data_IF_444463272534
#
_entry.id   IF_444463272534
#
_cell.length_a   1.000
_cell.length_b   1.000
_cell.length_c   1.000
_cell.angle_alpha   90.00
_cell.angle_beta   90.00
_cell.angle_gamma   90.00
#
_symmetry.space_group_name_H-M   'P 1'
#
loop_
_entity.id
_entity.type
_entity.pdbx_description
1 polymer ?
#
# COMPACT_ATOMS: atom_id res chain seq x y z
N UNK A 1 -25.96 7.38 1.46
CA UNK A 1 -25.38 6.25 1.11
C UNK A 1 -24.30 6.78 -0.01
N UNK A 2 -22.95 6.62 0.31
CA UNK A 2 -21.65 7.05 -0.39
C UNK A 2 -21.18 6.15 -1.41
N UNK A 3 -21.75 6.89 -2.64
CA UNK A 3 -21.72 5.86 -3.77
C UNK A 3 -19.97 5.59 -4.05
N UNK A 4 -19.50 4.63 -3.69
CA UNK A 4 -18.21 3.81 -3.70
C UNK A 4 -18.23 3.48 -4.88
N UNK A 5 -18.69 4.01 -6.16
CA UNK A 5 -18.46 3.64 -7.05
C UNK A 5 -16.58 3.20 -7.17
N UNK A 6 -15.96 2.28 -7.51
CA UNK A 6 -14.91 2.80 -8.11
C UNK A 6 -14.41 3.93 -9.11
N UNK A 7 -13.52 4.36 -8.85
CA UNK A 7 -12.70 5.47 -9.13
C UNK A 7 -12.21 4.89 -10.81
N UNK A 8 -13.24 5.02 -11.81
CA UNK A 8 -13.31 4.54 -13.08
C UNK A 8 -12.41 5.45 -14.00
N UNK A 9 -12.22 6.28 -13.30
CA UNK A 9 -11.52 7.77 -13.92
C UNK A 9 -10.48 8.29 -13.29
N UNK A 10 -9.14 7.69 -13.30
CA UNK A 10 -7.92 8.48 -12.69
C UNK A 10 -8.57 9.95 -12.08
N UNK A 11 -7.69 10.05 -11.46
CA UNK A 11 -7.94 11.41 -10.72
C UNK A 11 -6.26 11.95 -10.22
N UNK A 12 -6.05 13.23 -10.54
CA UNK A 12 -4.53 14.00 -10.08
C UNK A 12 -4.94 14.36 -8.87
N UNK A 13 -3.84 14.09 -8.17
CA UNK A 13 -4.46 15.10 -6.72
C UNK A 13 -2.70 15.65 -6.23
N UNK A 14 -2.55 16.36 -6.11
CA UNK A 14 -1.63 17.07 -4.89
C UNK A 14 -1.48 16.52 -3.60
N UNK A 15 -0.83 15.77 -3.14
CA UNK A 15 -1.14 15.77 -1.67
C UNK A 15 -0.01 16.28 -0.29
N UNK A 16 0.81 16.94 -1.21
CA UNK A 16 1.79 18.08 -0.86
C UNK A 16 2.12 18.79 -2.08
N UNK A 17 2.91 19.88 -1.34
CA UNK A 17 3.56 20.31 -2.53
C UNK A 17 4.56 19.73 -3.39
N UNK A 18 4.35 19.67 -4.19
CA UNK A 18 5.57 18.87 -5.28
C UNK A 18 5.32 17.21 -5.35
N UNK A 19 4.05 16.67 -4.32
CA UNK A 19 4.04 15.17 -4.19
C UNK A 19 2.63 15.55 -4.89
N UNK A 20 2.61 14.57 -5.77
CA UNK A 20 1.12 14.27 -6.80
C UNK A 20 1.25 12.64 -6.67
N UNK A 21 -0.55 12.74 -6.22
CA UNK A 21 -0.92 11.07 -6.49
C UNK A 21 -1.66 10.82 -8.35
N UNK A 22 -1.70 10.23 -8.86
CA UNK A 22 -2.62 9.84 -9.88
C UNK A 22 -3.82 8.83 -9.24
N UNK A 23 -4.78 9.13 -8.25
CA UNK A 23 -5.77 8.10 -7.65
C UNK A 23 -6.82 7.46 -8.74
N UNK A 24 -6.50 6.11 -8.64
CA UNK A 24 -7.18 5.35 -9.37
C UNK A 24 -7.77 4.01 -8.45
N UNK A 25 -7.99 2.75 -9.39
CA UNK A 25 -7.94 1.44 -8.83
C UNK A 25 -6.60 0.94 -8.39
N UNK A 26 -5.74 1.53 -9.32
CA UNK A 26 -4.11 1.16 -8.81
C UNK A 26 -4.00 2.88 -8.96
N UNK A 27 -3.18 3.14 -7.32
CA UNK A 27 -2.38 4.50 -6.97
C UNK A 27 -0.56 4.13 -7.97
N UNK A 28 -0.58 5.57 -8.39
CA UNK A 28 0.61 5.74 -8.66
C UNK A 28 0.88 7.29 -7.95
N UNK A 29 2.29 7.39 -7.78
CA UNK A 29 2.45 9.17 -7.36
C UNK A 29 4.33 9.35 -8.24
N UNK A 30 4.37 10.83 -8.03
CA UNK A 30 5.71 11.27 -8.26
C UNK A 30 5.80 12.15 -7.46
N UNK A 31 7.07 12.52 -7.37
CA UNK A 31 7.57 14.02 -6.57
C UNK A 31 8.55 14.58 -7.25
N UNK A 32 8.46 15.95 -7.03
CA UNK A 32 9.48 17.06 -7.63
C UNK A 32 10.78 16.88 -6.45
N UNK A 33 11.90 16.21 -6.60
CA UNK A 33 13.07 16.03 -5.98
C UNK A 33 13.86 17.52 -6.19
N UNK A 34 14.07 18.60 -6.71
CA UNK A 34 14.70 19.41 -7.10
C UNK A 34 15.83 19.17 -7.97
N UNK A 35 15.70 18.94 -9.50
CA UNK A 35 16.42 18.75 -10.10
C UNK A 35 16.21 17.43 -11.00
N UNK A 36 15.25 16.54 -10.75
CA UNK A 36 15.06 15.33 -11.06
C UNK A 36 13.54 15.22 -10.44
N UNK A 37 12.34 13.98 -10.85
CA UNK A 37 11.18 13.14 -10.57
C UNK A 37 11.66 11.99 -10.32
N UNK A 38 11.03 11.90 -8.83
CA UNK A 38 11.02 10.35 -8.94
C UNK A 38 9.62 10.11 -9.05
N UNK A 39 9.14 8.77 -9.17
CA UNK A 39 7.96 7.49 -9.64
C UNK A 39 7.66 7.20 -8.61
N UNK A 40 6.50 6.65 -8.32
CA UNK A 40 6.44 5.62 -7.27
C UNK A 40 5.22 4.70 -7.60
N UNK A 41 5.57 3.14 -8.07
CA UNK A 41 4.59 2.44 -8.82
C UNK A 41 4.50 3.03 -10.26
N UNK A 42 4.15 1.55 -10.84
CA UNK A 42 3.71 1.99 -12.15
C UNK A 42 2.85 1.50 -13.36
N UNK A 43 1.46 0.95 -12.38
CA UNK A 43 0.52 0.59 -12.63
C UNK A 43 0.30 -0.55 -13.27
N UNK A 44 -1.01 -0.82 -13.79
CA UNK A 44 -0.96 -2.45 -14.62
C UNK A 44 -1.03 -2.33 -15.83
N UNK A 45 -1.71 -1.33 -16.26
CA UNK A 45 -2.21 -1.11 -17.55
C UNK A 45 -0.94 -0.72 -18.95
N UNK A 46 -0.13 -0.79 -19.39
CA UNK A 46 0.94 -0.39 -20.55
C UNK A 46 -0.38 0.52 -21.11
N UNK A 47 -1.43 0.39 -21.00
CA UNK A 47 -2.12 1.36 -22.33
C UNK A 47 -2.78 2.73 -21.86
N UNK A 48 -2.12 3.14 -20.31
CA UNK A 48 -2.48 4.34 -20.16
C UNK A 48 -0.84 5.05 -19.47
N UNK A 49 -0.18 4.64 -20.53
CA UNK A 49 1.00 5.22 -20.61
C UNK A 49 1.48 7.00 -21.00
N UNK A 50 0.58 7.07 -21.79
CA UNK A 50 0.72 8.46 -22.36
C UNK A 50 -0.22 8.97 -21.70
N UNK A 51 -1.44 8.53 -20.48
CA UNK A 51 -1.95 9.58 -19.97
C UNK A 51 -0.95 9.79 -18.79
N UNK A 52 -0.27 8.80 -18.24
CA UNK A 52 0.72 9.29 -16.76
C UNK A 52 1.71 10.19 -17.42
N UNK A 53 2.76 10.11 -18.16
CA UNK A 53 3.76 10.58 -18.82
C UNK A 53 2.96 11.92 -18.81
N UNK A 54 1.88 12.40 -19.65
CA UNK A 54 1.20 13.58 -19.60
C UNK A 54 0.99 14.39 -18.80
N UNK A 55 0.21 13.27 -17.09
CA UNK A 55 0.16 13.79 -16.15
C UNK A 55 1.53 14.24 -15.28
N UNK A 56 2.55 13.39 -15.35
CA UNK A 56 3.81 13.94 -14.91
C UNK A 56 4.41 15.24 -14.80
N UNK A 57 4.33 15.41 -16.55
CA UNK A 57 4.56 16.70 -17.35
C UNK A 57 4.39 17.67 -16.91
N UNK A 58 3.12 17.88 -17.07
CA UNK A 58 1.73 18.57 -17.03
C UNK A 58 2.14 19.38 -15.24
N UNK A 59 2.52 18.33 -14.34
CA UNK A 59 2.97 18.45 -12.68
C UNK A 59 3.63 19.21 -12.53
N UNK A 60 4.74 18.54 -12.86
CA UNK A 60 6.40 18.82 -12.78
C UNK A 60 6.93 18.88 -14.09
N UNK A 61 6.89 19.79 -14.79
CA UNK A 61 7.33 20.25 -16.01
C UNK A 61 8.91 20.48 -16.22
N UNK A 62 9.66 19.91 -17.24
CA UNK A 62 10.59 20.39 -17.08
C UNK A 62 12.06 19.50 -16.27
N UNK A 63 11.05 18.28 -15.85
CA UNK A 63 12.20 17.45 -15.09
C UNK A 63 12.94 16.01 -15.61
N UNK A 64 14.58 15.80 -15.33
CA UNK A 64 14.15 14.16 -16.17
C UNK A 64 13.20 13.12 -14.75
N UNK A 65 12.85 12.39 -15.31
CA UNK A 65 12.32 11.10 -14.43
C UNK A 65 13.28 10.38 -14.34
N UNK A 66 14.27 10.23 -12.97
CA UNK A 66 15.88 10.15 -12.59
C UNK A 66 15.38 8.87 -12.25
N UNK A 67 14.25 8.33 -11.04
CA UNK A 67 13.99 6.83 -10.54
C UNK A 67 12.60 6.64 -10.24
N UNK A 68 12.51 5.24 -10.50
CA UNK A 68 11.02 4.80 -10.23
C UNK A 68 11.38 3.97 -9.18
N UNK A 69 10.19 3.81 -7.72
CA UNK A 69 10.30 3.42 -6.71
C UNK A 69 9.11 2.30 -6.91
N UNK A 70 9.44 0.91 -6.94
CA UNK A 70 8.25 -0.24 -6.57
C UNK A 70 8.18 -0.13 -5.24
N UNK A 71 6.84 -0.23 -4.50
CA UNK A 71 6.61 -0.65 -3.20
C UNK A 71 6.69 -2.27 -3.43
N UNK A 72 6.32 -2.97 -4.27
CA UNK A 72 6.54 -4.55 -4.31
C UNK A 72 6.28 -4.60 -5.85
N UNK A 73 6.52 -6.10 -6.42
CA UNK A 73 6.87 -6.85 -7.46
C UNK A 73 5.47 -7.14 -8.26
N UNK A 74 4.76 -6.92 -7.77
CA UNK A 74 3.65 -7.50 -8.44
C UNK A 74 3.02 -6.80 -10.10
N UNK A 75 2.23 -7.11 -10.93
CA UNK A 75 2.26 -6.52 -12.62
C UNK A 75 1.67 -5.14 -12.04
N UNK A 76 0.46 -4.69 -11.12
CA UNK A 76 -0.33 -4.08 -10.96
C UNK A 76 0.56 -2.76 -10.86
N UNK A 77 2.11 -2.74 -10.35
CA UNK A 77 2.93 -2.21 -9.65
C UNK A 77 4.22 -1.76 -10.81
N UNK A 78 4.46 -2.34 -11.52
CA UNK A 78 5.53 -2.48 -12.76
C UNK A 78 5.10 -2.47 -13.70
N UNK A 79 4.13 -2.26 -14.60
CA UNK A 79 3.74 -3.08 -15.50
C UNK A 79 4.52 -1.69 -16.94
N UNK A 80 5.07 -0.23 -16.10
CA UNK A 80 5.28 0.58 -17.16
C UNK A 80 6.78 1.10 -16.64
N UNK A 81 7.33 -0.05 -15.94
CA UNK A 81 8.45 -0.07 -15.29
C UNK A 81 9.94 -0.27 -16.61
N UNK A 82 9.45 -1.20 -17.31
CA UNK A 82 10.51 -0.99 -18.30
C UNK A 82 10.38 0.22 -19.47
N UNK A 83 9.47 0.86 -19.84
CA UNK A 83 8.55 1.95 -20.82
C UNK A 83 9.54 3.02 -19.92
N UNK A 84 9.58 3.45 -18.57
CA UNK A 84 10.52 4.63 -18.19
C UNK A 84 11.79 4.44 -18.31
N UNK A 85 12.15 2.89 -18.05
CA UNK A 85 13.56 2.86 -18.53
C UNK A 85 13.66 3.23 -20.22
N UNK A 86 13.26 2.82 -21.10
CA UNK A 86 13.14 3.14 -22.66
C UNK A 86 13.25 4.45 -22.92
N UNK A 87 12.15 5.41 -22.24
CA UNK A 87 12.25 7.15 -22.77
C UNK A 87 13.26 7.72 -21.71
N UNK A 88 13.55 7.02 -20.98
CA UNK A 88 13.73 8.38 -19.77
C UNK A 88 15.52 7.69 -19.22
N UNK A 89 16.01 6.65 -19.53
CA UNK A 89 16.91 6.11 -18.46
C UNK A 89 16.68 5.79 -17.14
N UNK A 90 15.20 5.61 -16.67
CA UNK A 90 15.16 5.88 -15.56
C UNK A 90 15.66 4.21 -14.58
N UNK A 91 16.37 4.46 -13.26
CA UNK A 91 16.34 3.62 -12.32
C UNK A 91 15.61 2.97 -11.75
N UNK A 92 15.58 2.02 -11.80
CA UNK A 92 14.52 0.92 -10.65
C UNK A 92 14.88 0.65 -9.58
N UNK A 93 14.30 1.25 -9.03
CA UNK A 93 14.40 1.08 -7.01
C UNK A 93 13.54 0.09 -6.52
N UNK A 94 13.90 -1.12 -5.76
CA UNK A 94 13.32 -1.78 -5.43
C UNK A 94 14.16 -2.79 -4.56
N UNK A 95 13.14 -3.68 -3.60
CA UNK A 95 14.49 -5.10 -2.60
C UNK A 95 14.86 -6.14 -3.37
N UNK A 96 14.33 -6.01 -4.96
CA UNK A 96 15.38 -6.75 -5.79
C UNK A 96 16.69 -5.93 -6.42
N UNK A 97 16.20 -5.04 -6.75
CA UNK A 97 18.21 -3.89 -6.74
C UNK A 97 18.29 -3.58 -5.96
N UNK A 98 17.94 -3.56 -5.06
CA UNK A 98 18.74 -2.85 -3.71
C UNK A 98 18.50 -4.30 -2.74
N UNK A 99 18.90 -5.31 -2.98
CA UNK A 99 18.59 -6.25 -1.99
C UNK A 99 19.71 -6.18 -0.30
N UNK A 100 20.47 -5.40 -0.36
CA UNK A 100 21.38 -5.05 0.84
C UNK A 100 20.36 -3.76 1.54
N UNK A 101 19.65 -3.03 1.63
CA UNK A 101 18.70 -2.11 2.12
C UNK A 101 18.75 -2.63 3.45
N UNK A 102 19.25 -1.89 4.77
CA UNK A 102 18.79 -2.32 6.22
C UNK A 102 17.18 -1.70 6.30
N UNK A 103 16.42 -3.11 6.90
CA UNK A 103 15.31 -2.59 7.35
C UNK A 103 15.66 -1.30 8.13
N UNK A 104 16.73 -1.51 9.38
CA UNK A 104 16.32 -0.17 10.16
C UNK A 104 16.71 1.08 9.47
N UNK A 105 17.37 1.47 8.54
CA UNK A 105 18.05 2.62 8.38
C UNK A 105 17.22 2.73 6.46
N UNK A 106 16.89 1.83 5.83
CA UNK A 106 16.19 1.84 4.68
C UNK A 106 16.97 3.05 3.59
N UNK A 107 16.33 3.04 2.61
CA UNK A 107 17.50 3.46 1.15
C UNK A 107 17.17 5.14 1.19
N UNK A 108 17.91 6.09 1.76
CA UNK A 108 17.74 7.40 1.23
C UNK A 108 17.76 7.75 -0.06
N UNK A 109 16.57 8.76 -0.55
CA UNK A 109 17.10 9.09 -1.68
C UNK A 109 16.94 11.04 -1.71
N UNK A 110 17.65 11.18 -2.24
CA UNK A 110 18.09 13.12 -1.83
C UNK A 110 18.40 13.84 -2.96
N UNK A 111 17.08 14.44 -3.20
CA UNK A 111 17.09 15.69 -3.80
C UNK A 111 17.56 17.15 -3.52
N UNK A 112 17.55 18.30 -4.51
CA UNK A 112 17.99 19.66 -3.77
C UNK A 112 16.59 20.18 -2.94
N UNK A 113 15.50 20.03 -3.23
CA UNK A 113 14.84 20.09 -2.86
C UNK A 113 13.20 19.52 -1.46
N UNK A 114 13.98 17.67 -1.28
CA UNK A 114 13.68 17.14 -0.89
C UNK A 114 14.12 15.94 -0.66
N UNK A 115 13.38 14.91 0.17
CA UNK A 115 14.06 13.24 0.16
C UNK A 115 13.24 12.84 0.21
N UNK A 116 13.18 11.36 0.68
CA UNK A 116 12.62 10.45 0.65
C UNK A 116 13.48 9.35 1.27
N UNK A 117 12.62 8.17 2.05
CA UNK A 117 13.24 7.36 1.97
C UNK A 117 12.44 5.87 1.88
N UNK A 118 13.02 4.80 1.57
CA UNK A 118 12.46 3.40 1.21
C UNK A 118 13.12 2.86 2.05
N UNK A 119 11.96 2.59 2.81
CA UNK A 119 12.06 1.28 4.01
C UNK A 119 11.18 -0.15 4.02
N UNK A 120 12.20 -0.93 4.21
CA UNK A 120 11.86 -2.33 3.81
C UNK A 120 10.61 -2.75 5.01
N UNK A 121 10.18 -3.68 4.18
CA UNK A 121 8.87 -3.94 5.26
C UNK A 121 8.33 -5.40 4.56
N UNK A 122 9.62 -5.82 4.51
CA UNK A 122 9.17 -7.98 3.81
C UNK A 122 8.14 -8.85 4.98
N UNK A 123 7.73 -9.62 3.81
CA UNK A 123 6.35 -9.95 4.23
C UNK A 123 4.98 -9.82 4.93
N UNK A 124 4.80 -8.52 5.03
CA UNK A 124 3.31 -7.94 4.59
C UNK A 124 2.52 -8.40 3.92
N UNK A 125 3.17 -8.05 2.56
CA UNK A 125 2.09 -8.70 1.40
C UNK A 125 2.49 -9.35 0.29
N UNK A 126 4.19 -9.46 0.07
CA UNK A 126 5.22 -10.12 -0.63
C UNK A 126 6.14 -10.14 0.62
N UNK A 127 7.25 -10.84 -0.07
CA UNK A 127 8.61 -11.00 0.26
C UNK A 127 9.45 -9.61 0.26
N UNK A 128 9.25 -8.71 -0.70
CA UNK A 128 9.57 -7.94 -1.34
C UNK A 128 8.92 -5.98 -1.26
N UNK A 129 7.92 -6.23 -0.03
CA UNK A 129 7.17 -5.01 0.26
C UNK A 129 8.55 -4.34 0.90
N UNK A 130 7.98 -3.19 0.07
CA UNK A 130 8.87 -1.73 0.72
C UNK A 130 7.57 -0.75 1.18
N UNK A 131 7.88 -0.01 1.99
CA UNK A 131 7.11 2.11 2.01
C UNK A 131 7.73 2.72 1.18
N UNK A 132 7.43 4.22 0.86
CA UNK A 132 8.16 5.18 0.79
C UNK A 132 7.39 6.23 1.38
N UNK A 133 8.24 7.13 1.95
CA UNK A 133 8.43 7.67 3.29
C UNK A 133 9.23 9.21 3.17
N UNK A 134 8.08 10.02 2.55
CA UNK A 134 8.77 11.60 2.74
C UNK A 134 8.14 12.51 3.99
N UNK A 135 9.49 12.46 4.76
CA UNK A 135 9.18 13.15 6.01
C UNK A 135 9.36 14.13 6.20
N UNK A 136 9.81 15.20 5.32
CA UNK A 136 8.93 16.67 5.42
C UNK A 136 7.41 17.25 5.18
N UNK A 137 7.21 16.27 4.50
CA UNK A 137 5.54 16.62 3.84
C UNK A 137 4.45 15.29 4.56
N UNK A 138 5.13 14.48 5.28
CA UNK A 138 4.28 13.31 6.02
C UNK A 138 3.40 12.82 5.08
N UNK A 139 4.10 12.22 4.16
CA UNK A 139 3.48 11.52 2.91
C UNK A 139 4.29 10.27 2.51
N UNK A 140 3.45 8.92 3.11
CA UNK A 140 3.54 7.66 3.29
C UNK A 140 3.07 6.91 1.88
N UNK A 141 3.67 6.68 0.96
CA UNK A 141 3.02 5.69 0.28
C UNK A 141 3.68 3.88 0.80
N UNK A 142 1.98 3.44 0.91
CA UNK A 142 2.48 2.22 1.81
C UNK A 142 2.54 0.61 0.46
N UNK A 143 1.93 1.01 -0.91
CA UNK A 143 1.68 -0.34 -1.76
C UNK A 143 0.66 -1.14 -1.11
N UNK A 144 0.68 -2.43 -1.04
CA UNK A 144 0.02 -2.95 -0.77
C UNK A 144 -0.50 -3.51 0.30
N UNK A 145 0.88 -2.63 1.53
CA UNK A 145 0.89 -3.18 2.84
C UNK A 145 -0.63 -2.41 3.06
N UNK A 146 -1.33 -1.37 2.94
CA UNK A 146 -2.16 -0.69 3.47
C UNK A 146 -3.34 -1.13 2.45
N UNK A 147 -3.92 -2.55 2.79
CA UNK A 147 -4.87 -2.60 1.29
C UNK A 147 -6.76 -2.58 2.06
N UNK A 148 -6.52 -1.53 2.69
CA UNK A 148 -7.58 -1.18 3.12
C UNK A 148 -8.49 -2.54 3.94
N UNK A 149 -7.97 -3.12 4.70
CA UNK A 149 -8.08 -4.30 5.81
C UNK A 149 -7.69 -5.29 5.19
N UNK A 150 -7.09 -5.80 4.14
CA UNK A 150 -6.94 -6.87 4.22
C UNK A 150 -5.80 -7.58 4.50
N UNK A 151 -5.75 -8.73 4.82
CA UNK A 151 -4.69 -9.48 5.13
C UNK A 151 -3.82 -9.95 4.46
N UNK A 152 -2.73 -10.05 4.46
CA UNK A 152 -1.73 -10.44 3.19
C UNK A 152 -2.00 -11.45 2.26
N UNK A 153 -1.87 -12.46 1.51
CA UNK A 153 -2.07 -12.90 -0.03
C UNK A 153 -0.76 -13.71 0.59
N UNK A 154 0.41 -13.52 0.93
CA UNK A 154 1.14 -14.73 1.24
C UNK A 154 1.14 -15.81 2.04
N UNK A 155 1.49 -16.97 1.95
CA UNK A 155 1.18 -18.04 2.80
C UNK A 155 -0.46 -18.21 3.35
N UNK A 156 0.25 -19.08 4.54
CA UNK A 156 -1.46 -19.21 5.46
C UNK A 156 -1.09 -17.95 6.74
N UNK A 157 -2.30 -17.88 6.37
CA UNK A 157 -2.56 -16.62 7.22
C UNK A 157 -2.84 -17.18 8.79
N UNK A 158 -2.43 -17.21 9.80
CA UNK A 158 -2.32 -17.36 11.27
C UNK A 158 -2.18 -16.06 12.06
N UNK A 159 -2.31 -16.72 13.23
CA UNK A 159 -2.11 -15.67 14.21
C UNK A 159 -0.29 -15.15 14.40
N UNK A 160 0.48 -16.17 14.03
CA UNK A 160 1.79 -15.22 13.72
C UNK A 160 1.53 -14.10 12.78
N UNK A 161 1.67 -14.52 11.29
CA UNK A 161 1.22 -13.69 10.36
C UNK A 161 0.66 -11.96 11.23
N UNK A 162 -0.24 -12.23 12.00
CA UNK A 162 -1.53 -11.24 12.50
C UNK A 162 -0.63 -10.64 13.65
N UNK A 163 0.03 -11.59 14.12
CA UNK A 163 1.30 -10.50 15.10
C UNK A 163 2.27 -9.72 14.19
N UNK A 164 2.94 -10.12 13.31
CA UNK A 164 4.31 -9.99 12.14
C UNK A 164 3.03 -8.67 11.59
N UNK A 165 2.19 -8.44 11.29
CA UNK A 165 1.03 -7.42 10.45
C UNK A 165 0.99 -5.93 11.78
N UNK A 166 0.53 -6.60 12.79
CA UNK A 166 0.54 -5.36 13.63
C UNK A 166 1.62 -4.96 13.90
N UNK A 167 2.58 -5.58 13.99
CA UNK A 167 3.66 -4.47 14.48
C UNK A 167 4.11 -3.64 13.30
N UNK A 168 3.84 -4.10 11.85
CA UNK A 168 4.26 -3.14 10.79
C UNK A 168 3.29 -2.25 11.03
N UNK A 169 2.11 -2.12 11.56
CA UNK A 169 1.20 -1.34 11.29
C UNK A 169 1.68 -0.49 12.80
N UNK A 170 2.43 -1.06 13.31
CA UNK A 170 2.51 0.10 14.71
C UNK A 170 4.24 1.08 13.98
N UNK A 171 5.00 0.07 13.29
CA UNK A 171 5.91 1.10 12.54
C UNK A 171 5.49 2.62 11.52
N UNK A 172 4.59 1.58 10.71
CA UNK A 172 3.74 3.04 9.82
C UNK A 172 3.19 3.95 10.82
N UNK A 173 2.41 3.46 11.98
CA UNK A 173 2.12 5.05 12.52
C UNK A 173 2.59 5.71 13.13
N UNK A 174 4.09 5.32 14.09
CA UNK A 174 5.28 5.87 14.24
C UNK A 174 5.59 7.20 13.74
N UNK A 175 5.68 6.75 12.49
CA UNK A 175 5.91 7.94 11.08
C UNK A 175 5.03 8.81 11.21
N UNK A 176 3.63 9.18 11.86
CA UNK A 176 3.01 9.76 11.88
C UNK A 176 3.02 10.44 10.58
N UNK A 177 1.84 10.04 9.57
CA UNK A 177 1.69 9.94 8.16
C UNK A 177 0.41 11.07 8.11
N UNK A 178 0.45 12.93 7.62
CA UNK A 178 -0.51 13.35 7.24
C UNK A 178 -1.36 12.68 6.13
N UNK A 179 -1.12 11.66 4.93
CA UNK A 179 -1.24 11.23 4.04
C UNK A 179 -0.76 9.71 4.04
N UNK A 180 -1.63 8.79 3.91
CA UNK A 180 -1.32 7.54 3.19
C UNK A 180 -2.02 6.96 1.95
N UNK A 181 -0.88 7.17 0.99
CA UNK A 181 -1.40 6.30 -0.09
C UNK A 181 -1.35 5.36 -0.44
N UNK A 182 -2.38 4.34 -0.33
CA UNK A 182 -2.44 2.71 -0.79
C UNK A 182 -1.66 2.44 -1.99
N UNK A 183 -1.66 0.84 -1.96
CA UNK A 183 -1.71 0.16 -3.36
C UNK A 183 -2.74 0.86 -4.48
N UNK A 184 -3.80 0.73 -3.84
CA UNK A 184 -5.40 0.74 -4.45
C UNK A 184 -6.40 1.45 -3.51
N UNK A 185 -7.56 2.14 -4.35
CA UNK A 185 -8.28 2.91 -3.72
C UNK A 185 -8.39 4.56 -3.56
N UNK A 186 -9.00 4.66 -2.18
CA UNK A 186 -8.71 6.18 -1.88
C UNK A 186 -7.85 6.02 -0.88
N UNK A 187 -7.11 7.74 -1.06
CA UNK A 187 -6.38 7.86 0.06
C UNK A 187 -6.63 7.80 1.63
N UNK A 188 -5.94 7.74 2.21
CA UNK A 188 -5.93 7.53 3.85
C UNK A 188 -5.01 8.29 4.55
N UNK A 189 -5.10 7.97 6.34
CA UNK A 189 -4.59 9.12 7.21
C UNK A 189 -3.92 7.63 8.31
N UNK A 190 -3.50 8.85 9.03
CA UNK A 190 -2.84 7.79 9.81
C UNK A 190 -3.90 6.83 11.25
N UNK A 191 -5.22 7.54 10.60
CA UNK A 191 -5.97 7.11 11.89
C UNK A 191 -6.89 5.69 10.78
N UNK A 192 -6.72 5.67 9.71
CA UNK A 192 -7.02 4.37 8.86
C UNK A 192 -5.87 3.14 9.34
N UNK A 193 -4.56 3.78 9.08
CA UNK A 193 -4.14 2.55 9.57
C UNK A 193 -3.96 2.51 10.99
N UNK A 194 -4.26 2.91 12.08
CA UNK A 194 -4.66 2.73 13.31
C UNK A 194 -6.02 1.93 13.79
N UNK A 195 -7.04 2.35 13.15
CA UNK A 195 -8.03 1.07 12.70
C UNK A 195 -7.79 -0.26 12.29
N UNK A 196 -7.16 -0.63 10.92
CA UNK A 196 -6.38 -1.27 10.45
C UNK A 196 -6.06 -2.31 11.12
N UNK A 197 -4.87 -1.71 12.25
CA UNK A 197 -4.10 -2.11 13.43
C UNK A 197 -4.95 -3.02 14.37
N UNK A 198 -5.83 -2.32 14.58
CA UNK A 198 -6.82 -2.50 15.85
C UNK A 198 -7.82 -3.82 15.34
N UNK A 199 -7.99 -3.66 14.31
CA UNK A 199 -8.99 -4.86 13.07
C UNK A 199 -7.96 -5.83 13.12
N UNK A 200 -7.25 -6.21 13.03
CA UNK A 200 -6.27 -7.05 12.78
C UNK A 200 -6.24 -7.92 14.32
N UNK A 201 -5.73 -6.71 15.26
CA UNK A 201 -5.89 -7.09 16.92
C UNK A 201 -6.73 -7.69 17.60
N UNK A 202 -8.32 -7.77 16.90
CA UNK A 202 -9.51 -8.03 17.70
C UNK A 202 -9.54 -9.41 16.75
N UNK A 203 -9.57 -9.62 15.44
CA UNK A 203 -9.87 -10.53 14.24
C UNK A 203 -9.25 -11.92 14.85
N UNK A 204 -8.16 -12.31 15.13
CA UNK A 204 -7.31 -13.35 15.24
C UNK A 204 -7.78 -14.17 17.17
N UNK A 205 -8.22 -13.01 17.60
CA UNK A 205 -8.10 -14.14 18.99
C UNK A 205 -10.29 -13.81 18.82
N UNK A 206 -10.56 -12.90 18.36
CA UNK A 206 -12.33 -13.56 18.02
C UNK A 206 -12.32 -14.39 17.50
N UNK A 207 -11.78 -15.35 16.61
CA UNK A 207 -11.86 -15.91 15.37
C UNK A 207 -11.31 -17.35 16.77
N UNK A 208 -10.32 -17.28 17.02
CA UNK A 208 -10.02 -18.11 18.20
C UNK A 208 -10.97 -18.41 19.51
N UNK A 209 -11.11 -17.21 19.77
CA UNK A 209 -12.18 -17.91 21.13
C UNK A 209 -13.82 -18.40 20.62
N UNK A 210 -14.35 -18.00 19.33
CA UNK A 210 -15.30 -18.65 18.64
C UNK A 210 -14.86 -20.51 18.61
N UNK A 211 -14.03 -20.68 17.77
CA UNK A 211 -13.18 -21.59 17.75
C UNK A 211 -12.92 -23.12 18.77
N UNK A 212 -12.60 -22.19 20.09
CA UNK A 212 -12.73 -23.02 21.17
C UNK A 212 -13.79 -23.45 22.14
N UNK A 213 -15.11 -22.34 21.71
CA UNK A 213 -16.74 -22.41 22.37
C UNK A 213 -17.03 -23.84 21.28
N UNK A 214 -16.57 -24.51 20.36
CA UNK A 214 -16.45 -25.37 19.54
C UNK A 214 -17.63 -25.19 18.06
N UNK A 215 -17.97 -23.83 17.59
CA UNK A 215 -18.24 -23.68 16.67
C UNK A 215 -17.10 -23.96 15.35
N UNK A 216 -18.35 -24.66 14.59
CA UNK A 216 -18.11 -25.04 13.08
C UNK A 216 -17.91 -24.00 12.63
N UNK A 217 -16.78 -24.11 11.48
CA UNK A 217 -16.03 -23.01 10.50
C UNK A 217 -17.32 -22.14 9.82
N UNK A 218 -18.02 -22.80 9.12
CA UNK A 218 -19.21 -21.95 8.54
C UNK A 218 -19.91 -21.37 9.74
N UNK A 219 -20.22 -21.54 10.57
CA UNK A 219 -20.98 -20.61 11.72
C UNK A 219 -19.92 -19.14 12.44
N UNK A 220 -18.93 -19.90 12.54
CA UNK A 220 -17.93 -18.60 12.70
C UNK A 220 -17.76 -17.64 11.63
N UNK A 221 -17.69 -18.16 10.39
CA UNK A 221 -17.75 -17.04 8.99
C UNK A 221 -19.01 -15.98 8.60
N UNK A 222 -20.10 -16.77 9.65
CA UNK A 222 -21.27 -15.95 9.67
C UNK A 222 -21.67 -15.00 11.03
N UNK A 223 -20.45 -15.48 12.35
CA UNK A 223 -20.50 -14.53 13.30
C UNK A 223 -20.03 -13.29 13.55
N UNK A 224 -18.52 -13.30 12.82
CA UNK A 224 -17.89 -12.59 12.91
C UNK A 224 -17.93 -11.48 11.70
N UNK A 225 -18.74 -10.91 12.15
CA UNK A 225 -19.37 -9.40 11.50
C UNK A 225 -18.12 -8.35 11.22
N UNK A 226 -18.18 -7.15 10.12
CA UNK A 226 -17.29 -6.51 10.39
C UNK A 226 -17.80 -5.20 11.24
N UNK A 227 -16.68 -4.92 11.30
CA UNK A 227 -16.56 -3.57 12.66
C UNK A 227 -17.94 -2.50 11.60
N UNK A 228 -18.61 -1.55 12.21
CA UNK A 228 -19.30 -1.08 11.87
C UNK A 228 -19.02 -0.30 11.23
N UNK A 229 -18.01 0.92 11.98
CA UNK A 229 -17.01 1.83 11.85
C UNK A 229 -16.08 1.68 10.34
N UNK A 230 -15.84 0.73 10.07
CA UNK A 230 -15.25 -0.19 9.04
C UNK A 230 -15.81 -0.45 7.41
N UNK A 231 -17.78 -0.51 7.67
CA UNK A 231 -18.46 -0.81 6.75
C UNK A 231 -18.00 0.51 5.48
N UNK A 232 -17.88 1.23 5.94
CA UNK A 232 -17.98 2.50 4.59
C UNK A 232 -16.31 2.14 3.67
N UNK A 233 -15.24 1.06 4.25
CA UNK A 233 -13.95 1.68 3.65
C UNK A 233 -14.19 0.37 2.58
N UNK A 234 -13.59 1.08 1.96
CA UNK A 234 -13.13 1.05 0.05
C UNK A 234 -13.27 -1.03 -0.09
N UNK A 235 -14.37 -1.40 -0.70
CA UNK A 235 -14.57 -2.91 -0.56
C UNK A 235 -14.48 -3.67 0.24
N UNK A 236 -14.45 -2.90 1.71
CA UNK A 236 -14.50 -3.75 2.76
C UNK A 236 -15.75 -4.65 3.26
N UNK A 237 -16.72 -4.54 3.35
CA UNK A 237 -17.65 -5.01 3.33
C UNK A 237 -18.31 -5.85 2.52
N UNK A 238 -18.07 -5.62 1.24
CA UNK A 238 -18.33 -6.09 0.00
C UNK A 238 -17.29 -7.51 -0.23
N UNK A 239 -15.86 -7.77 0.12
CA UNK A 239 -15.31 -9.07 0.24
C UNK A 239 -14.33 -9.08 0.65
N UNK A 240 -13.52 -8.42 1.36
CA UNK A 240 -12.46 -8.05 2.25
C UNK A 240 -12.65 -8.78 3.36
N UNK A 241 -13.81 -8.15 3.95
CA UNK A 241 -13.98 -9.05 5.87
C UNK A 241 -14.08 -10.54 5.42
N UNK A 242 -14.96 -10.85 4.62
CA UNK A 242 -14.97 -12.45 4.46
C UNK A 242 -13.75 -12.97 4.26
N UNK A 243 -12.96 -12.57 2.91
CA UNK A 243 -12.11 -13.42 2.96
C UNK A 243 -11.20 -13.43 3.96
N UNK A 244 -10.54 -12.04 5.26
CA UNK A 244 -9.83 -12.36 6.02
C UNK A 244 -10.54 -13.45 7.38
N UNK A 245 -11.28 -13.58 7.35
CA UNK A 245 -12.11 -14.80 8.14
C UNK A 245 -12.41 -15.79 7.69
N UNK A 246 -11.96 -15.84 6.44
CA UNK A 246 -11.92 -17.54 5.83
C UNK A 246 -11.03 -17.37 5.67
N UNK A 247 -9.39 -16.92 5.15
CA UNK A 247 -8.44 -17.47 5.55
C UNK A 247 -7.57 -17.78 7.30
N UNK A 248 -8.21 -16.47 8.10
CA UNK A 248 -7.96 -17.26 9.20
C UNK A 248 -8.84 -18.72 9.78
N UNK A 249 -9.72 -18.58 9.51
CA UNK A 249 -10.52 -19.65 10.04
C UNK A 249 -9.51 -21.15 9.65
N UNK A 250 -9.60 -21.32 7.86
CA UNK A 250 -8.88 -22.38 7.23
C UNK A 250 -7.59 -22.34 8.25
N UNK A 251 -6.89 -21.78 8.82
CA UNK A 251 -5.56 -22.04 9.33
C UNK A 251 -5.45 -22.81 10.65
N UNK A 252 -6.66 -22.07 11.05
CA UNK A 252 -7.62 -22.51 12.90
C UNK A 252 -7.39 -23.96 13.10
N UNK A 253 -7.94 -24.78 11.88
CA UNK A 253 -7.67 -25.92 12.09
C UNK A 253 -7.19 -26.90 11.01
N UNK A 254 -5.91 -26.65 10.96
CA UNK A 254 -4.85 -27.27 10.62
C UNK A 254 -4.06 -27.75 11.60
#
# INVERSE_FOLDING_TARGET
MADHTTVEVPEIKNVAEGIVVRQAIDNMGWADMGGYTVVIDALEKPSEEQEVIRAIQETIPSQPISKLINTHLHPDHTALNNRFQELYGTEIVNLRTYPDIAPEDGLHIKGEQRSCQVLPMPGCHTSEDAVVWFPQEAVLFTGDIFGWGMVPSIGSCNNSVLKQLISIYDNLISLNPATVVPGHGPLASAKELEQCREYFAWLGPKITELAEQGLDRKTIMTEVKPPEEMQHWWRFAEWKHEHNVRRLVQSIAS
#
